data_IF_440864245140
#
_entry.id   IF_440864245140
#
_cell.length_a   1.000
_cell.length_b   1.000
_cell.length_c   1.000
_cell.angle_alpha   90.00
_cell.angle_beta   90.00
_cell.angle_gamma   90.00
#
_symmetry.space_group_name_H-M   'P 1'
#
loop_
_entity.id
_entity.type
_entity.pdbx_description
1 polymer ?
#
# COMPACT_ATOMS: atom_id res chain seq x y z
N UNK A 1 -20.33 -41.71 -0.30
CA UNK A 1 -21.12 -41.06 -0.92
C UNK A 1 -20.63 -39.75 -1.24
N UNK A 2 -19.87 -39.54 -1.99
CA UNK A 2 -19.30 -38.19 -2.15
C UNK A 2 -20.88 -37.22 -2.21
N UNK A 3 -20.29 -36.08 -1.62
CA UNK A 3 -21.42 -35.02 -1.12
C UNK A 3 -21.65 -33.97 -2.29
N UNK A 4 -22.67 -34.42 -3.41
CA UNK A 4 -22.61 -33.20 -4.63
C UNK A 4 -22.80 -31.98 -4.70
N UNK A 5 -21.68 -31.33 -5.46
CA UNK A 5 -21.94 -29.57 -4.88
C UNK A 5 -23.06 -29.06 -4.89
N UNK A 6 -23.24 -28.07 -4.13
CA UNK A 6 -23.92 -27.05 -4.18
C UNK A 6 -24.30 -26.16 -4.87
N UNK A 7 -25.26 -26.31 -5.68
CA UNK A 7 -25.76 -25.45 -6.88
C UNK A 7 -26.70 -23.69 -5.87
N UNK A 8 -25.83 -22.81 -6.38
CA UNK A 8 -26.37 -21.63 -6.21
C UNK A 8 -27.01 -20.80 -6.74
N UNK A 9 -28.44 -20.61 -6.81
CA UNK A 9 -29.01 -19.52 -7.50
C UNK A 9 -28.87 -18.41 -7.27
N UNK A 10 -28.10 -17.53 -7.56
CA UNK A 10 -27.36 -15.98 -7.26
C UNK A 10 -28.34 -15.26 -8.65
N UNK A 11 -29.43 -14.05 -7.57
CA UNK A 11 -29.95 -12.91 -8.49
C UNK A 11 -28.82 -11.39 -8.21
N UNK A 12 -27.99 -11.27 -9.62
CA UNK A 12 -27.73 -10.56 -9.49
C UNK A 12 -27.81 -9.58 -10.20
N UNK A 13 -27.26 -8.07 -10.27
CA UNK A 13 -27.68 -7.16 -11.15
C UNK A 13 -27.26 -7.71 -12.93
N UNK A 14 -27.24 -6.92 -13.83
CA UNK A 14 -27.24 -7.18 -15.15
C UNK A 14 -25.20 -6.65 -15.25
N UNK A 15 -25.26 -4.88 -15.16
CA UNK A 15 -23.92 -5.16 -15.03
C UNK A 15 -22.72 -5.80 -14.29
N UNK A 16 -23.31 -6.70 -13.31
CA UNK A 16 -22.33 -7.42 -12.60
C UNK A 16 -22.03 -8.63 -13.22
N UNK A 17 -23.16 -8.71 -13.89
CA UNK A 17 -22.54 -10.15 -14.92
C UNK A 17 -21.79 -9.80 -15.71
N UNK A 18 -21.93 -8.73 -16.63
CA UNK A 18 -21.32 -8.24 -18.07
C UNK A 18 -19.98 -8.34 -17.65
N UNK A 19 -20.09 -7.58 -16.22
CA UNK A 19 -18.03 -7.61 -15.55
C UNK A 19 -18.07 -8.87 -15.09
N UNK A 20 -18.52 -9.88 -14.97
CA UNK A 20 -17.80 -10.93 -14.52
C UNK A 20 -17.49 -12.02 -15.67
N UNK A 21 -18.59 -11.24 -16.80
CA UNK A 21 -18.31 -12.31 -17.92
C UNK A 21 -17.03 -11.67 -19.41
N UNK A 22 -16.68 -10.91 -18.46
CA UNK A 22 -15.63 -9.60 -19.73
C UNK A 22 -14.31 -10.64 -19.00
N UNK A 23 -14.50 -10.84 -17.51
CA UNK A 23 -13.20 -11.03 -16.47
C UNK A 23 -12.83 -12.54 -16.76
N UNK A 24 -13.92 -13.44 -16.97
CA UNK A 24 -14.15 -14.44 -17.32
C UNK A 24 -13.16 -15.02 -19.02
N UNK A 25 -13.46 -13.88 -19.72
CA UNK A 25 -13.27 -14.06 -20.97
C UNK A 25 -11.76 -13.30 -20.93
N UNK A 26 -11.02 -12.26 -20.19
CA UNK A 26 -10.05 -12.38 -20.14
C UNK A 26 -9.24 -13.36 -19.79
N UNK A 27 -9.53 -13.93 -18.34
CA UNK A 27 -8.56 -14.87 -17.72
C UNK A 27 -8.93 -16.16 -18.28
N UNK A 28 -9.67 -16.54 -19.61
CA UNK A 28 -9.71 -17.52 -20.61
C UNK A 28 -10.50 -18.92 -19.23
N UNK A 29 -11.49 -18.53 -18.62
CA UNK A 29 -12.33 -19.45 -17.30
C UNK A 29 -13.54 -19.07 -17.78
N UNK A 30 -14.27 -20.31 -17.13
CA UNK A 30 -15.97 -19.83 -17.52
C UNK A 30 -16.58 -19.11 -16.61
N UNK A 31 -17.58 -18.77 -17.01
CA UNK A 31 -18.62 -17.46 -15.99
C UNK A 31 -18.32 -17.82 -14.38
N UNK A 32 -18.90 -19.36 -14.18
CA UNK A 32 -18.51 -20.15 -13.11
C UNK A 32 -17.51 -20.00 -12.29
N UNK A 33 -16.16 -20.41 -13.02
CA UNK A 33 -15.09 -20.41 -12.40
C UNK A 33 -14.61 -19.17 -12.06
N UNK A 34 -14.82 -18.01 -12.95
CA UNK A 34 -14.66 -16.79 -12.23
C UNK A 34 -15.18 -16.49 -10.92
N UNK A 35 -16.64 -16.43 -11.38
CA UNK A 35 -17.57 -16.20 -9.95
C UNK A 35 -16.77 -16.78 -8.55
N UNK A 36 -16.56 -18.16 -8.59
CA UNK A 36 -15.98 -18.50 -7.47
C UNK A 36 -14.61 -17.99 -7.31
N UNK A 37 -13.76 -17.76 -8.28
CA UNK A 37 -12.34 -17.56 -7.82
C UNK A 37 -12.50 -15.65 -7.49
N UNK A 38 -13.33 -15.01 -8.05
CA UNK A 38 -13.71 -13.51 -7.10
C UNK A 38 -14.46 -13.92 -5.90
N UNK A 39 -14.90 -14.81 -5.84
CA UNK A 39 -15.57 -14.99 -4.30
C UNK A 39 -15.09 -15.26 -2.96
N UNK A 40 -13.74 -16.45 -4.07
CA UNK A 40 -12.77 -16.77 -2.91
C UNK A 40 -11.79 -15.60 -2.50
N UNK A 41 -11.50 -15.04 -3.70
CA UNK A 41 -10.27 -13.81 -3.18
C UNK A 41 -10.77 -12.56 -2.12
N UNK A 42 -12.25 -12.26 -2.60
CA UNK A 42 -13.22 -11.31 -1.28
C UNK A 42 -12.68 -11.99 -0.14
N UNK A 43 -13.33 -13.15 -0.12
CA UNK A 43 -13.77 -13.85 1.12
C UNK A 43 -11.93 -14.13 1.87
N UNK A 44 -10.92 -14.33 1.21
CA UNK A 44 -9.79 -14.53 1.57
C UNK A 44 -8.77 -12.97 2.26
N UNK A 45 -9.33 -12.05 1.36
CA UNK A 45 -8.71 -10.61 1.94
C UNK A 45 -9.56 -10.26 3.09
N UNK A 46 -10.42 -10.92 3.00
CA UNK A 46 -11.44 -11.03 5.01
C UNK A 46 -10.56 -10.88 6.08
N UNK A 47 -9.26 -11.85 6.24
CA UNK A 47 -8.27 -11.95 6.75
C UNK A 47 -7.09 -11.26 6.47
N UNK A 48 -7.06 -10.23 5.79
CA UNK A 48 -5.99 -9.36 5.42
C UNK A 48 -6.74 -8.14 6.00
N UNK A 49 -7.62 -8.10 7.11
CA UNK A 49 -7.97 -6.39 7.27
C UNK A 49 -6.76 -5.49 7.96
N UNK A 50 -6.84 -4.62 6.88
CA UNK A 50 -5.41 -3.45 7.02
C UNK A 50 -5.18 -2.97 8.11
N UNK A 51 -5.33 -3.87 9.65
CA UNK A 51 -4.67 -3.20 10.74
C UNK A 51 -3.65 -4.56 11.30
N UNK A 52 -4.01 -5.63 10.73
CA UNK A 52 -3.10 -6.88 11.67
C UNK A 52 -1.94 -7.60 10.94
N UNK A 53 -2.07 -7.10 9.11
CA UNK A 53 -0.51 -7.17 8.58
C UNK A 53 0.49 -6.62 9.09
N UNK A 54 0.25 -5.33 9.84
CA UNK A 54 1.28 -4.25 10.41
C UNK A 54 1.90 -5.02 11.74
N UNK A 55 0.93 -5.60 12.31
CA UNK A 55 1.22 -5.93 13.68
C UNK A 55 2.27 -7.01 13.92
N UNK A 56 2.27 -7.95 13.56
CA UNK A 56 2.72 -8.99 13.56
C UNK A 56 3.77 -9.86 12.46
N UNK A 57 5.07 -9.27 12.52
CA UNK A 57 6.09 -10.12 11.91
C UNK A 57 6.43 -11.30 11.36
N UNK A 58 6.08 -11.88 12.99
CA UNK A 58 6.02 -13.59 13.02
C UNK A 58 4.59 -13.88 12.20
N UNK A 59 3.34 -13.27 12.05
CA UNK A 59 2.48 -13.78 11.32
C UNK A 59 2.62 -13.69 9.52
N UNK A 60 3.49 -12.81 9.07
CA UNK A 60 4.04 -12.87 8.17
C UNK A 60 5.07 -13.90 7.57
N UNK A 61 6.11 -14.03 8.54
CA UNK A 61 7.30 -15.12 8.41
C UNK A 61 7.19 -16.77 8.13
N UNK A 62 5.53 -16.83 9.12
CA UNK A 62 4.95 -17.83 9.09
C UNK A 62 3.97 -18.36 7.95
N UNK A 63 3.53 -17.29 7.33
CA UNK A 63 3.13 -17.37 5.90
C UNK A 63 3.83 -17.79 4.57
N UNK A 64 5.47 -17.31 5.03
CA UNK A 64 5.78 -17.53 3.83
C UNK A 64 6.26 -18.61 4.00
N UNK A 65 6.72 -18.72 4.81
CA UNK A 65 7.12 -20.61 5.50
C UNK A 65 6.47 -21.31 5.08
N UNK A 66 4.85 -21.29 5.47
CA UNK A 66 4.04 -22.47 4.93
C UNK A 66 3.83 -22.43 3.38
N UNK A 67 3.85 -21.44 3.08
CA UNK A 67 3.98 -21.10 1.14
C UNK A 67 5.20 -21.63 0.53
N UNK A 68 6.25 -21.75 0.66
CA UNK A 68 7.49 -22.19 0.33
C UNK A 68 8.05 -22.91 1.66
N UNK A 69 7.80 -23.77 2.27
CA UNK A 69 8.34 -24.60 3.74
C UNK A 69 10.28 -24.95 3.13
N UNK A 70 10.97 -25.18 2.21
CA UNK A 70 12.14 -25.26 1.65
C UNK A 70 12.65 -23.67 2.35
N UNK A 71 12.74 -22.98 2.07
CA UNK A 71 13.19 -21.17 2.44
C UNK A 71 14.09 -21.37 3.56
N UNK A 72 15.32 -20.75 3.58
CA UNK A 72 15.77 -20.64 4.97
C UNK A 72 15.53 -19.69 5.43
N UNK A 73 15.59 -19.41 6.80
CA UNK A 73 15.12 -17.83 7.57
C UNK A 73 15.92 -17.08 7.37
N UNK A 74 17.24 -17.26 6.62
CA UNK A 74 18.15 -15.92 6.26
C UNK A 74 17.75 -15.19 4.66
N UNK A 75 17.14 -16.23 3.80
CA UNK A 75 16.31 -15.70 3.34
C UNK A 75 15.16 -15.10 2.77
N UNK A 76 14.46 -15.65 3.71
CA UNK A 76 13.15 -14.41 4.18
C UNK A 76 13.57 -13.48 4.49
N UNK A 77 14.16 -13.14 5.22
CA UNK A 77 14.74 -11.93 5.86
C UNK A 77 15.48 -11.08 4.57
N UNK A 78 16.18 -11.85 4.29
CA UNK A 78 16.84 -10.78 2.91
C UNK A 78 16.15 -10.53 2.11
N UNK A 79 14.82 -11.47 1.87
CA UNK A 79 13.62 -10.90 0.63
C UNK A 79 13.12 -9.97 1.44
N UNK A 80 12.63 -10.15 2.45
CA UNK A 80 11.63 -8.83 3.21
C UNK A 80 12.30 -7.68 3.31
N UNK A 81 13.87 -7.39 3.89
CA UNK A 81 14.54 -6.51 3.48
C UNK A 81 14.94 -6.05 2.12
N UNK A 82 14.94 -6.79 1.24
CA UNK A 82 14.79 -5.73 -0.04
C UNK A 82 13.50 -5.31 -0.71
N UNK A 83 12.39 -6.63 -0.50
CA UNK A 83 11.03 -6.26 -0.55
C UNK A 83 10.76 -4.61 0.19
N UNK A 84 11.12 -4.20 1.43
CA UNK A 84 11.14 -3.16 2.25
C UNK A 84 11.50 -1.70 1.68
N UNK A 85 13.25 -1.85 1.55
CA UNK A 85 13.97 -0.99 0.90
C UNK A 85 13.32 -0.96 -1.04
N UNK A 86 12.82 -1.92 -1.27
CA UNK A 86 12.18 -1.23 -2.47
C UNK A 86 10.91 -0.08 -2.70
N UNK A 87 10.58 -0.25 -1.62
CA UNK A 87 9.00 -0.37 -1.41
C UNK A 87 9.25 1.33 -0.85
N UNK A 88 9.71 1.38 0.01
CA UNK A 88 10.31 2.62 0.78
C UNK A 88 11.03 3.23 -0.36
N UNK A 89 12.15 3.13 -1.17
CA UNK A 89 12.34 3.85 -2.34
C UNK A 89 11.28 4.44 -3.04
N UNK A 90 10.29 3.56 -3.25
CA UNK A 90 9.35 3.96 -4.35
C UNK A 90 8.36 4.92 -3.44
N UNK A 91 7.92 4.64 -2.12
CA UNK A 91 7.18 5.70 -1.50
C UNK A 91 8.26 6.98 -1.23
N UNK A 92 9.55 6.99 -1.10
CA UNK A 92 9.97 8.55 -0.90
C UNK A 92 10.15 8.79 -2.59
N UNK A 93 9.82 8.24 -3.44
CA UNK A 93 10.46 8.89 -4.74
C UNK A 93 9.19 9.34 -5.63
N UNK A 94 8.03 8.87 -4.45
CA UNK A 94 6.12 9.30 -5.28
C UNK A 94 5.63 10.15 -4.44
N UNK A 95 6.64 10.65 -3.29
CA UNK A 95 5.90 11.67 -2.10
C UNK A 95 7.66 12.49 -2.14
N UNK A 96 8.32 12.83 -2.63
CA UNK A 96 9.67 13.65 -3.12
C UNK A 96 9.03 14.92 -3.04
N UNK A 97 8.23 15.48 -3.43
CA UNK A 97 7.71 16.72 -3.26
C UNK A 97 6.96 17.13 -2.06
N UNK A 98 6.31 16.46 -1.44
CA UNK A 98 5.31 16.73 -0.50
C UNK A 98 6.29 16.63 0.93
N UNK A 99 7.22 15.48 0.79
CA UNK A 99 8.68 15.13 1.61
C UNK A 99 9.06 16.83 1.72
N UNK A 100 9.75 17.10 0.68
CA UNK A 100 10.42 18.70 0.94
C UNK A 100 9.84 19.55 1.07
N UNK A 101 8.13 19.83 0.74
CA UNK A 101 7.09 20.70 1.03
C UNK A 101 7.04 20.64 2.80
N UNK A 102 7.10 19.49 3.37
CA UNK A 102 6.70 18.91 4.75
C UNK A 102 8.08 19.43 5.61
N UNK A 103 9.55 19.36 4.87
CA UNK A 103 10.59 19.79 5.65
C UNK A 103 10.83 21.01 5.68
N UNK A 104 10.55 21.51 4.51
CA UNK A 104 10.67 23.31 4.69
C UNK A 104 9.56 23.83 5.61
N UNK A 105 8.40 23.57 5.71
CA UNK A 105 7.69 24.16 6.70
C UNK A 105 7.90 23.44 7.94
N UNK A 106 8.31 22.64 8.30
CA UNK A 106 9.08 22.44 9.85
C UNK A 106 10.26 22.92 9.85
N UNK A 107 11.03 23.29 9.22
CA UNK A 107 11.97 24.25 8.88
C UNK A 107 11.72 26.06 9.49
N UNK A 108 10.90 25.91 8.46
CA UNK A 108 10.21 27.26 9.02
C UNK A 108 9.87 27.37 9.78
N UNK A 109 9.14 26.72 10.91
CA UNK A 109 8.52 26.48 11.94
C UNK A 109 9.64 26.51 13.29
N UNK A 110 10.81 26.29 13.07
CA UNK A 110 11.59 25.93 13.89
C UNK A 110 12.44 27.08 13.76
N UNK A 111 12.66 27.89 12.61
CA UNK A 111 12.89 28.96 12.49
C UNK A 111 12.24 30.09 13.27
N UNK A 112 11.00 30.43 12.88
CA UNK A 112 10.11 31.38 13.81
C UNK A 112 9.84 31.34 15.44
N UNK A 113 10.11 29.69 15.57
CA UNK A 113 10.44 29.85 16.81
C UNK A 113 11.77 30.25 18.00
N UNK A 114 13.17 30.42 17.20
CA UNK A 114 14.32 30.51 17.18
C UNK A 114 14.10 32.23 17.48
N UNK A 115 13.18 32.79 16.53
CA UNK A 115 13.41 34.43 16.00
C UNK A 115 12.40 34.85 17.21
N UNK A 116 11.39 34.30 17.63
CA UNK A 116 10.40 34.05 18.91
C UNK A 116 11.47 34.27 20.09
N UNK A 117 12.10 33.51 20.22
CA UNK A 117 13.16 33.39 21.11
C UNK A 117 14.92 34.74 21.04
N UNK A 118 14.36 35.44 20.02
CA UNK A 118 15.08 36.64 20.49
C UNK A 118 17.08 36.51 20.21
N UNK A 119 17.10 35.00 18.92
CA UNK A 119 18.64 34.63 18.84
C UNK A 119 18.77 33.93 17.70
N UNK A 120 17.89 35.22 16.67
CA UNK A 120 18.25 34.55 14.97
C UNK A 120 18.33 35.43 14.12
N UNK A 121 19.58 34.66 13.33
CA UNK A 121 19.58 35.40 12.10
C UNK A 121 18.50 35.55 10.96
N UNK A 122 18.11 36.45 10.12
CA UNK A 122 16.45 36.51 9.76
C UNK A 122 16.82 36.20 8.30
N UNK A 123 18.21 36.17 7.58
CA UNK A 123 18.23 35.91 6.62
C UNK A 123 18.42 34.28 5.80
N UNK A 124 17.88 33.64 6.63
CA UNK A 124 17.95 32.46 6.31
C UNK A 124 15.84 32.09 6.04
N UNK A 125 15.35 32.52 7.06
CA UNK A 125 13.73 32.79 7.08
C UNK A 125 13.33 33.07 5.65
N UNK A 126 14.01 34.94 5.33
CA UNK A 126 13.53 35.22 3.99
C UNK A 126 13.97 34.36 2.38
N UNK A 127 15.11 33.69 2.66
CA UNK A 127 15.31 32.74 1.69
C UNK A 127 14.42 31.92 1.38
N UNK A 128 13.92 30.92 3.34
CA UNK A 128 13.14 30.04 2.64
C UNK A 128 11.49 30.36 2.59
N UNK A 129 10.99 31.53 2.42
CA UNK A 129 9.89 31.83 2.32
C UNK A 129 9.85 32.07 0.43
N UNK A 130 10.95 33.01 -0.27
CA UNK A 130 11.20 32.84 -1.70
C UNK A 130 11.17 31.56 -2.10
N UNK A 131 11.35 30.23 -1.47
CA UNK A 131 11.57 29.14 -2.47
C UNK A 131 9.97 28.61 -2.26
N UNK A 132 9.28 29.38 -1.08
CA UNK A 132 7.63 28.31 -0.91
C UNK A 132 6.89 29.40 -1.88
N UNK A 133 7.21 30.39 -2.04
CA UNK A 133 6.39 31.47 -3.07
C UNK A 133 6.67 31.09 -4.44
N UNK A 134 8.18 30.77 -4.97
CA UNK A 134 7.76 30.72 -5.99
C UNK A 134 7.35 29.54 -6.51
N UNK A 135 6.92 28.22 -5.71
CA UNK A 135 5.95 27.24 -5.96
C UNK A 135 4.71 27.45 -6.01
N UNK A 136 4.13 28.13 -5.34
CA UNK A 136 2.83 28.46 -4.97
C UNK A 136 2.27 29.14 -6.19
N UNK A 137 3.31 29.57 -7.50
CA UNK A 137 2.86 30.40 -8.65
C UNK A 137 3.34 29.83 -9.71
N UNK A 138 3.38 28.45 -9.37
CA UNK A 138 3.56 27.35 -11.06
C UNK A 138 2.45 26.14 -11.01
#
# INVERSE_FOLDING_TARGET
>A
MSKKDVQLNIRITQELKDKIEESARKNNRSINAEAITLMERSLRNKSLTKASVLDDSEGIVSAIKNSQPDLSEDAIEASLMGSFDMISSMVVFQNKEKIKELAVNSLLDALKKRDELGDGDNSLLENLYDIKISKEKK
#
